data_IF_531353963439
#
_entry.id   IF_531353963439
#
_cell.length_a   1.000
_cell.length_b   1.000
_cell.length_c   1.000
_cell.angle_alpha   90.00
_cell.angle_beta   90.00
_cell.angle_gamma   90.00
#
_symmetry.space_group_name_H-M   'P 1'
#
loop_
_entity.id
_entity.type
_entity.pdbx_description
1 polymer ?
#
# COMPACT_ATOMS: atom_id res chain seq x y z
N UNK A 1 12.68 10.96 -9.57
CA UNK A 1 11.82 10.86 -8.25
C UNK A 1 10.33 10.98 -8.99
N UNK A 2 10.00 9.88 -8.58
CA UNK A 2 8.28 9.54 -8.92
C UNK A 2 7.47 9.74 -7.07
N UNK A 3 6.58 10.95 -7.26
CA UNK A 3 5.93 11.10 -6.03
C UNK A 3 4.25 10.97 -6.45
N UNK A 4 3.76 10.38 -5.99
CA UNK A 4 2.24 10.24 -6.06
C UNK A 4 1.69 11.02 -5.03
N UNK A 5 0.84 12.04 -5.13
CA UNK A 5 -0.07 12.66 -3.95
C UNK A 5 -1.52 12.14 -4.90
N UNK A 6 -2.56 11.76 -4.11
CA UNK A 6 -4.18 12.33 -4.31
C UNK A 6 -4.61 13.24 -3.51
N UNK A 7 -4.86 14.22 -3.88
CA UNK A 7 -5.79 15.29 -3.47
C UNK A 7 -7.40 15.06 -2.42
N UNK A 8 -7.25 15.13 -1.41
CA UNK A 8 -8.25 14.77 -0.99
C UNK A 8 -9.89 14.53 -1.29
N UNK A 9 -10.28 15.45 -1.77
CA UNK A 9 -11.74 15.19 -2.36
C UNK A 9 -11.55 14.26 -3.43
N UNK A 10 -10.35 13.58 -4.09
CA UNK A 10 -10.48 12.79 -4.94
C UNK A 10 -10.26 11.23 -4.20
N UNK A 11 -10.17 11.41 -2.89
CA UNK A 11 -9.56 9.93 -2.16
C UNK A 11 -10.61 9.50 -2.26
N UNK A 12 -10.68 8.02 -3.30
CA UNK A 12 -11.35 6.77 -3.38
C UNK A 12 -10.69 5.74 -2.89
N UNK A 13 -11.07 4.46 -2.78
CA UNK A 13 -10.10 3.54 -2.98
C UNK A 13 -10.24 2.85 -3.93
N UNK A 14 -10.67 3.33 -5.32
CA UNK A 14 -10.46 2.83 -6.46
C UNK A 14 -9.11 3.42 -6.97
N UNK A 15 -9.37 4.98 -7.03
CA UNK A 15 -8.08 5.80 -6.83
C UNK A 15 -6.49 5.35 -6.42
N UNK A 16 -7.23 4.84 -5.07
CA UNK A 16 -5.73 4.07 -4.02
C UNK A 16 -5.55 2.84 -4.69
N UNK A 17 -6.26 2.28 -5.27
CA UNK A 17 -5.79 1.02 -5.54
C UNK A 17 -4.99 1.10 -7.60
N UNK A 18 -5.90 1.74 -8.12
CA UNK A 18 -5.21 2.70 -9.18
C UNK A 18 -3.58 2.35 -9.08
N UNK A 19 -3.60 3.97 -8.30
CA UNK A 19 -2.17 4.34 -7.80
C UNK A 19 -1.35 3.46 -7.43
N UNK A 20 -1.64 2.32 -6.22
CA UNK A 20 -0.79 1.42 -6.17
C UNK A 20 -0.53 0.17 -7.23
N UNK A 21 -1.55 -0.10 -7.83
CA UNK A 21 -1.14 -0.92 -8.80
C UNK A 21 -0.03 -0.58 -9.50
N UNK A 22 -0.06 0.84 -10.41
CA UNK A 22 0.87 1.64 -11.03
C UNK A 22 2.39 1.81 -10.34
N UNK A 23 2.46 1.95 -9.23
CA UNK A 23 3.32 2.22 -8.44
C UNK A 23 4.18 0.41 -8.00
N UNK A 24 3.37 -0.85 -8.07
CA UNK A 24 4.39 -1.76 -8.43
C UNK A 24 4.69 -2.14 -9.61
N UNK A 25 3.97 -1.94 -10.53
CA UNK A 25 4.11 -2.24 -12.11
C UNK A 25 5.66 -1.32 -12.23
N UNK A 26 5.82 0.16 -11.95
CA UNK A 26 6.92 1.01 -12.56
C UNK A 26 7.99 0.34 -11.42
N UNK A 27 7.92 -0.60 -10.18
CA UNK A 27 9.04 -0.79 -9.57
C UNK A 27 9.34 -1.93 -10.11
N UNK A 28 8.75 -2.82 -10.77
CA UNK A 28 8.68 -4.47 -11.24
C UNK A 28 9.37 -4.02 -12.66
N UNK A 29 9.56 -2.99 -13.24
CA UNK A 29 9.91 -2.81 -14.59
C UNK A 29 11.03 -2.01 -14.34
N UNK A 30 11.35 -1.40 -13.35
CA UNK A 30 12.40 -0.46 -13.41
C UNK A 30 13.55 -1.26 -13.00
N UNK A 31 13.00 -2.42 -12.00
CA UNK A 31 13.88 -3.38 -11.27
C UNK A 31 13.25 -4.57 -10.62
N UNK A 32 13.55 -5.49 -11.89
CA UNK A 32 12.73 -6.96 -11.52
C UNK A 32 13.37 -7.90 -10.17
N UNK A 33 14.42 -7.22 -9.87
CA UNK A 33 15.07 -8.24 -8.42
C UNK A 33 14.42 -7.70 -7.22
N UNK A 34 13.64 -6.52 -7.45
CA UNK A 34 13.08 -5.84 -6.01
C UNK A 34 12.17 -7.18 -5.11
N UNK A 35 12.59 -7.39 -4.16
CA UNK A 35 11.77 -8.07 -3.36
C UNK A 35 11.49 -7.73 -2.11
N UNK A 36 11.18 -6.52 -1.40
CA UNK A 36 10.52 -6.25 -0.57
C UNK A 36 10.49 -4.25 -0.98
N UNK A 37 9.54 -3.54 -0.59
CA UNK A 37 9.31 -2.46 -0.54
C UNK A 37 9.39 -1.55 1.10
N UNK A 38 10.23 -0.65 1.48
CA UNK A 38 10.19 -0.33 2.88
C UNK A 38 9.73 1.19 2.88
N UNK A 39 8.75 1.83 3.29
CA UNK A 39 8.16 3.44 3.39
C UNK A 39 8.17 3.50 5.16
N UNK A 40 8.43 4.83 5.38
CA UNK A 40 8.39 5.61 6.67
C UNK A 40 6.67 6.41 7.07
N UNK A 41 6.34 5.95 8.18
CA UNK A 41 5.17 7.29 8.47
C UNK A 41 5.17 7.55 9.97
N UNK A 42 4.50 8.66 10.32
CA UNK A 42 4.56 9.49 11.62
C UNK A 42 4.23 8.72 12.56
N UNK A 43 4.79 7.80 13.54
CA UNK A 43 4.03 7.39 14.63
C UNK A 43 3.23 8.70 15.45
N UNK A 44 2.39 8.74 15.25
CA UNK A 44 1.59 9.86 15.66
C UNK A 44 0.44 9.40 16.71
N UNK A 45 0.29 10.14 17.72
CA UNK A 45 -0.62 9.47 18.95
C UNK A 45 -2.09 10.05 18.40
N UNK A 46 -2.99 9.21 18.57
CA UNK A 46 -4.13 9.15 17.71
C UNK A 46 -4.47 9.63 16.40
N UNK A 47 -3.36 9.14 15.49
CA UNK A 47 -3.38 8.77 14.06
C UNK A 47 -3.56 7.41 14.35
N UNK A 48 -4.80 6.73 13.94
CA UNK A 48 -5.12 6.01 13.53
C UNK A 48 -4.20 5.41 12.52
N UNK A 49 -3.11 5.33 12.68
CA UNK A 49 -2.48 4.46 11.68
C UNK A 49 -3.06 3.13 11.12
N UNK A 50 -4.08 3.47 9.78
CA UNK A 50 -5.45 3.64 9.41
C UNK A 50 -5.49 2.03 9.72
N UNK A 51 -6.60 1.68 9.48
CA UNK A 51 -7.10 0.41 9.23
C UNK A 51 -6.28 -0.44 7.60
N UNK A 52 -6.11 0.64 7.04
CA UNK A 52 -4.94 -0.25 5.97
C UNK A 52 -3.45 -0.24 6.27
N UNK A 53 -3.21 0.45 6.91
CA UNK A 53 -1.56 0.54 7.43
C UNK A 53 -1.34 -1.10 8.31
N UNK A 54 -2.35 -1.30 9.34
CA UNK A 54 -2.65 -2.28 10.14
C UNK A 54 -2.86 -3.37 9.25
N UNK A 55 -3.78 -3.60 7.91
CA UNK A 55 -3.66 -4.50 7.11
C UNK A 55 -2.58 -4.94 6.43
N UNK A 56 -1.80 -4.53 5.92
CA UNK A 56 -0.25 -3.96 5.46
C UNK A 56 0.62 -4.55 6.02
N UNK A 57 0.73 -4.10 7.13
CA UNK A 57 1.89 -5.08 8.50
C UNK A 57 1.03 -6.38 8.84
N UNK A 58 0.18 -6.77 8.42
CA UNK A 58 -0.42 -8.25 8.35
C UNK A 58 0.10 -8.84 7.36
N UNK A 59 0.36 -8.58 6.16
CA UNK A 59 1.05 -9.27 5.30
C UNK A 59 2.12 -10.50 5.43
N UNK A 60 1.95 -11.57 4.93
CA UNK A 60 2.70 -12.47 4.83
C UNK A 60 4.65 -11.55 4.80
N UNK A 61 5.30 -12.13 5.69
CA UNK A 61 6.94 -11.63 5.54
C UNK A 61 6.80 -10.13 5.63
N UNK A 62 5.58 -9.47 6.33
CA UNK A 62 5.77 -7.89 6.64
C UNK A 62 6.44 -7.73 7.59
N UNK A 63 7.18 -6.41 8.18
CA UNK A 63 7.75 -6.25 9.33
C UNK A 63 7.56 -4.54 9.87
N UNK A 64 7.35 -4.45 10.96
CA UNK A 64 7.26 -3.39 11.10
C UNK A 64 8.35 -3.01 11.99
N UNK A 65 8.92 -1.65 12.14
CA UNK A 65 9.92 -1.23 13.11
C UNK A 65 9.71 -0.12 13.85
N UNK A 66 9.31 0.13 14.94
CA UNK A 66 9.70 2.01 15.53
C UNK A 66 10.89 2.06 15.92
N UNK A 67 11.32 3.73 15.34
CA UNK A 67 12.08 4.26 15.44
C UNK A 67 11.89 5.33 15.61
N UNK A 68 11.48 6.01 16.92
CA UNK A 68 11.35 7.18 17.53
C UNK A 68 10.06 7.84 17.55
N UNK A 69 9.78 8.92 16.55
CA UNK A 69 8.55 8.82 16.34
C UNK A 69 8.17 8.78 14.91
N UNK A 70 8.57 7.47 14.25
CA UNK A 70 8.57 6.79 12.98
C UNK A 70 8.31 5.80 13.09
N UNK A 71 7.89 4.99 12.03
CA UNK A 71 7.62 3.43 12.15
C UNK A 71 8.22 3.32 10.07
N UNK A 72 8.87 2.56 10.76
CA UNK A 72 9.61 1.40 9.31
C UNK A 72 8.47 0.47 9.01
N UNK A 73 7.78 0.26 7.66
CA UNK A 73 7.13 -1.07 7.45
C UNK A 73 7.87 -1.55 5.98
N UNK A 74 8.19 -2.40 6.21
CA UNK A 74 8.92 -3.45 5.30
C UNK A 74 7.90 -4.73 4.58
N UNK A 75 7.57 -4.47 3.42
CA UNK A 75 7.16 -5.43 2.81
C UNK A 75 6.96 -6.16 1.62
N UNK A 76 7.35 -7.80 1.46
CA UNK A 76 7.78 -8.30 0.21
C UNK A 76 6.72 -7.50 -1.13
N UNK A 77 6.96 -7.85 -2.18
CA UNK A 77 6.61 -7.11 -3.16
C UNK A 77 5.44 -7.71 -3.69
N UNK A 78 5.56 -8.93 -3.74
CA UNK A 78 4.89 -10.37 -4.36
C UNK A 78 3.81 -9.98 -3.39
N UNK A 79 3.83 -10.00 -2.22
CA UNK A 79 2.38 -10.17 -0.92
C UNK A 79 1.54 -9.19 -1.34
N UNK A 80 2.50 -7.75 -1.16
CA UNK A 80 1.51 -6.68 -1.54
C UNK A 80 0.73 -6.28 -2.83
N UNK A 81 1.52 -6.91 -3.96
CA UNK A 81 0.57 -7.04 -5.35
C UNK A 81 -0.33 -7.99 -4.90
N UNK A 82 -0.18 -9.28 -5.04
CA UNK A 82 -1.86 -9.61 -4.99
C UNK A 82 -2.48 -9.40 -4.08
N UNK A 83 -2.11 -8.79 -2.58
CA UNK A 83 -3.43 -8.07 -1.69
C UNK A 83 -3.86 -7.21 -2.93
N UNK A 84 -3.02 -6.09 -3.72
CA UNK A 84 -3.61 -5.25 -4.39
C UNK A 84 -4.87 -5.61 -5.35
N UNK A 85 -4.27 -6.64 -6.00
CA UNK A 85 -5.05 -7.50 -7.09
C UNK A 85 -6.12 -7.89 -6.33
N UNK A 86 -5.76 -9.01 -5.24
CA UNK A 86 -7.17 -9.28 -4.34
C UNK A 86 -8.13 -7.84 -4.23
N UNK A 87 -7.89 -6.85 -4.02
CA UNK A 87 -8.82 -5.67 -3.05
C UNK A 87 -9.10 -4.72 -4.43
N UNK A 88 -8.75 -5.11 -5.67
CA UNK A 88 -9.06 -4.46 -7.13
C UNK A 88 -10.68 -5.60 -7.18
N UNK A 89 -10.14 -6.58 -7.22
CA UNK A 89 -11.12 -7.82 -8.20
C UNK A 89 -12.50 -7.47 -7.12
N UNK A 90 -12.00 -7.64 -5.70
CA UNK A 90 -13.71 -7.71 -4.77
C UNK A 90 -13.98 -6.49 -4.99
N UNK A 91 -13.88 -4.89 -5.10
CA UNK A 91 -14.60 -4.18 -5.55
C UNK A 91 -14.94 -3.75 -6.58
N UNK A 92 -14.22 -4.31 -7.54
CA UNK A 92 -15.13 -4.75 -9.52
C UNK A 92 -16.47 -5.56 -9.31
N UNK A 93 -16.44 -6.73 -8.65
CA UNK A 93 -17.77 -7.37 -8.13
C UNK A 93 -18.59 -6.64 -7.34
N UNK A 94 -18.25 -5.90 -6.34
CA UNK A 94 -18.97 -5.35 -5.39
C UNK A 94 -20.26 -4.11 -6.48
N UNK A 95 -19.57 -3.52 -7.36
CA UNK A 95 -20.18 -2.94 -8.56
C UNK A 95 -20.41 -3.27 -9.29
N UNK A 96 -20.93 -4.57 -9.76
CA UNK A 96 -21.30 -5.11 -10.62
C UNK A 96 -22.99 -5.39 -10.03
N UNK A 97 -22.83 -5.42 -8.71
CA UNK A 97 -24.16 -6.07 -8.03
C UNK A 97 -24.82 -4.96 -7.86
N UNK A 98 -24.23 -3.45 -8.10
CA UNK A 98 -24.96 -1.82 -7.63
C UNK A 98 -25.68 -1.55 -9.31
#
# INVERSE_FOLDING_TARGET
MKCFFIEEKRRTPDLLLAAASELVDDIRDGERQVRHIQFWVPSLPGADAGRLLRRIASLPGASRTEAGALTLYKLPLDELERWIRMLASKRADRRKIR
#
